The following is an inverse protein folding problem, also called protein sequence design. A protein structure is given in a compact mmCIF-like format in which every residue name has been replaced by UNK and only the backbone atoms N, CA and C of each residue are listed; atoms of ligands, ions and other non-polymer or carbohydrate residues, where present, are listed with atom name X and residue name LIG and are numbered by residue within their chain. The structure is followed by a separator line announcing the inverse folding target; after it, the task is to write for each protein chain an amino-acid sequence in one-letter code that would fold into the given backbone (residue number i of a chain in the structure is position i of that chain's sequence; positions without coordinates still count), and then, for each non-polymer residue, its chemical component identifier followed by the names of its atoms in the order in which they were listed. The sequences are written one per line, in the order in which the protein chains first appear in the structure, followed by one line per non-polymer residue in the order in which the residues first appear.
data_IF_772296702930
#
_entry.id   IF_772296702930
#
_cell.length_a   1.000
_cell.length_b   1.000
_cell.length_c   1.000
_cell.angle_alpha   90.00
_cell.angle_beta   90.00
_cell.angle_gamma   90.00
#
_symmetry.space_group_name_H-M   'P 1'
#
loop_
_entity.id
_entity.type
_entity.pdbx_description
1 polymer ?
#
# COMPACT_ATOMS: atom_id res chain seq x y z
N UNK A 1 21.30 -85.18 45.77
CA UNK A 1 19.68 -84.67 45.62
C UNK A 1 20.31 -83.56 45.36
N UNK A 2 19.10 -82.88 44.23
CA UNK A 2 18.29 -81.80 43.77
C UNK A 2 19.52 -80.61 43.62
N UNK A 3 19.30 -79.89 42.24
CA UNK A 3 18.44 -79.50 41.57
C UNK A 3 18.88 -79.28 40.08
N UNK A 4 19.05 -79.34 38.97
CA UNK A 4 17.86 -78.86 37.63
C UNK A 4 18.34 -77.76 36.98
N UNK A 5 18.52 -77.58 35.85
CA UNK A 5 18.55 -77.37 34.87
C UNK A 5 17.03 -76.30 34.17
N UNK A 6 17.79 -75.39 33.66
CA UNK A 6 16.91 -74.63 32.65
C UNK A 6 17.00 -73.12 33.12
N UNK A 7 16.51 -72.40 31.76
CA UNK A 7 16.78 -71.93 30.68
C UNK A 7 17.26 -70.21 30.55
N UNK A 8 18.03 -70.18 29.13
CA UNK A 8 17.96 -68.74 28.35
C UNK A 8 16.93 -67.95 28.40
N UNK A 9 17.18 -66.91 28.89
CA UNK A 9 16.48 -65.56 27.89
C UNK A 9 17.89 -64.51 27.37
N UNK A 10 18.20 -64.45 26.17
CA UNK A 10 18.53 -63.69 25.41
C UNK A 10 17.47 -62.15 25.69
N UNK A 11 17.68 -61.20 26.05
CA UNK A 11 17.07 -59.65 26.06
C UNK A 11 18.19 -59.60 24.98
N UNK A 12 17.94 -59.06 23.98
CA UNK A 12 18.99 -57.74 23.18
C UNK A 12 18.75 -56.60 23.79
N UNK A 13 18.87 -56.23 24.05
CA UNK A 13 19.05 -54.59 24.33
C UNK A 13 19.08 -54.26 23.18
N UNK A 14 17.69 -53.91 22.41
CA UNK A 14 17.01 -52.78 21.39
C UNK A 14 17.98 -51.06 21.71
N UNK A 15 18.92 -51.04 20.71
CA UNK A 15 19.70 -49.48 20.90
C UNK A 15 18.40 -48.78 19.73
N UNK A 16 17.23 -48.23 20.31
CA UNK A 16 16.54 -47.52 19.68
C UNK A 16 17.50 -45.72 19.38
N UNK A 17 18.45 -46.16 18.69
CA UNK A 17 18.99 -45.07 18.27
C UNK A 17 17.36 -44.24 17.23
N UNK A 18 17.13 -43.09 18.12
CA UNK A 18 16.32 -42.21 17.60
C UNK A 18 16.74 -41.62 16.64
N UNK A 19 17.27 -41.69 15.56
CA UNK A 19 17.81 -40.56 14.41
C UNK A 19 17.11 -39.64 14.47
N UNK A 20 16.96 -38.59 15.18
CA UNK A 20 16.43 -37.63 14.98
C UNK A 20 17.11 -36.89 13.58
N UNK A 21 17.02 -37.25 12.50
CA UNK A 21 16.50 -36.83 11.25
C UNK A 21 16.30 -35.01 11.67
N UNK A 22 16.93 -34.07 11.45
CA UNK A 22 16.21 -32.60 11.46
C UNK A 22 15.51 -32.73 10.23
N UNK A 23 14.34 -33.02 10.21
CA UNK A 23 13.33 -32.61 9.24
C UNK A 23 13.36 -31.46 8.90
N UNK A 24 14.29 -30.93 8.06
CA UNK A 24 14.73 -29.26 7.21
C UNK A 24 13.55 -29.19 6.67
N UNK A 25 11.66 -29.14 7.96
CA UNK A 25 11.21 -28.41 7.18
C UNK A 25 11.48 -26.83 6.61
N UNK A 26 11.78 -27.10 5.11
CA UNK A 26 11.73 -25.77 4.36
C UNK A 26 11.02 -24.70 5.09
N UNK A 27 11.31 -24.23 5.58
CA UNK A 27 10.10 -22.96 5.89
C UNK A 27 9.57 -22.81 4.47
N UNK A 28 8.88 -23.10 3.96
CA UNK A 28 8.60 -22.08 2.87
C UNK A 28 8.65 -21.05 2.70
N UNK A 29 9.76 -20.73 2.28
CA UNK A 29 9.70 -19.10 2.80
C UNK A 29 8.62 -18.11 2.24
N UNK A 30 7.97 -17.58 3.59
CA UNK A 30 7.15 -16.45 3.53
C UNK A 30 7.27 -15.53 2.53
N UNK A 31 6.09 -15.97 1.24
CA UNK A 31 6.44 -15.20 -0.03
C UNK A 31 7.07 -13.54 0.65
N UNK A 32 8.07 -13.07 -0.56
CA UNK A 32 8.37 -11.95 -0.33
C UNK A 32 7.25 -10.75 -0.56
N UNK A 33 6.69 -9.88 0.20
CA UNK A 33 5.88 -9.12 0.14
C UNK A 33 5.77 -8.50 -1.06
N UNK A 34 7.12 -7.96 -2.01
CA UNK A 34 6.69 -7.86 -2.81
C UNK A 34 6.51 -9.06 -4.24
N UNK A 35 6.53 -10.14 -3.86
CA UNK A 35 5.56 -10.77 -4.76
C UNK A 35 3.89 -11.06 -4.45
N UNK A 36 3.16 -10.68 -3.34
CA UNK A 36 2.31 -10.38 -3.26
C UNK A 36 1.35 -9.42 -3.58
N UNK A 37 2.21 -8.19 -3.84
CA UNK A 37 1.33 -7.04 -4.60
C UNK A 37 1.39 -6.90 -6.17
N UNK A 38 2.61 -7.71 -6.64
CA UNK A 38 2.51 -7.38 -8.27
C UNK A 38 1.33 -7.75 -8.86
N UNK A 39 1.05 -6.30 -9.45
CA UNK A 39 0.07 -5.76 -10.51
C UNK A 39 0.38 -5.08 -11.53
N UNK A 40 -0.08 -5.22 -13.27
CA UNK A 40 -0.05 -5.17 -14.21
C UNK A 40 -0.21 -3.72 -14.33
N UNK A 41 0.75 -2.51 -14.59
CA UNK A 41 0.56 -1.03 -14.04
C UNK A 41 -0.82 -0.76 -15.53
N UNK A 42 -1.45 0.24 -15.10
CA UNK A 42 -2.53 0.53 -15.89
C UNK A 42 -1.86 1.13 -17.01
N UNK A 43 -2.69 1.26 -18.35
CA UNK A 43 -2.13 1.91 -19.50
C UNK A 43 -2.13 3.40 -19.55
N UNK A 44 -1.22 3.76 -19.13
CA UNK A 44 -0.77 5.43 -18.71
C UNK A 44 0.89 5.60 -18.85
N UNK A 45 0.90 6.74 -19.67
CA UNK A 45 2.29 7.12 -19.43
C UNK A 45 3.36 7.20 -18.09
N UNK A 46 4.34 6.16 -18.11
CA UNK A 46 4.79 6.70 -17.14
C UNK A 46 6.19 7.47 -17.40
N UNK A 47 6.25 8.30 -16.41
CA UNK A 47 7.21 9.07 -16.66
C UNK A 47 8.53 8.99 -16.11
N UNK A 48 9.52 9.63 -15.99
CA UNK A 48 10.94 9.38 -16.17
C UNK A 48 11.37 9.34 -14.64
N UNK A 49 12.52 8.64 -14.48
CA UNK A 49 12.56 8.47 -12.32
C UNK A 49 12.47 9.94 -11.69
N UNK A 50 12.09 9.74 -10.61
CA UNK A 50 11.92 10.84 -9.79
C UNK A 50 10.66 11.91 -9.95
N UNK A 51 9.51 11.25 -11.47
CA UNK A 51 8.62 11.70 -11.63
C UNK A 51 7.55 11.88 -11.30
N UNK A 52 6.51 11.85 -11.31
CA UNK A 52 4.97 11.90 -11.33
C UNK A 52 4.27 12.44 -12.51
N UNK A 53 3.04 12.05 -12.99
CA UNK A 53 2.48 12.39 -14.12
C UNK A 53 0.89 12.31 -13.35
N UNK A 54 0.38 13.68 -13.59
CA UNK A 54 -1.05 13.74 -12.98
C UNK A 54 -1.99 14.36 -14.42
N UNK A 55 -3.26 13.48 -14.59
CA UNK A 55 -4.29 14.02 -15.14
C UNK A 55 -5.31 14.46 -14.56
N UNK A 56 -6.25 15.39 -14.69
CA UNK A 56 -7.57 15.51 -13.98
C UNK A 56 -8.68 15.93 -15.17
N UNK A 57 -9.92 14.79 -15.59
CA UNK A 57 -10.78 15.15 -16.49
C UNK A 57 -10.19 15.12 -17.96
N UNK A 58 -9.21 14.48 -18.21
CA UNK A 58 -8.48 14.43 -18.92
C UNK A 58 -7.39 15.68 -19.78
N UNK A 59 -7.53 16.82 -18.62
CA UNK A 59 -6.34 17.78 -18.74
C UNK A 59 -5.01 17.26 -18.10
N UNK A 60 -3.57 17.23 -18.44
CA UNK A 60 -2.65 17.35 -17.40
C UNK A 60 -1.92 18.31 -16.48
N UNK A 61 -2.48 18.10 -15.51
CA UNK A 61 -2.42 19.04 -14.20
C UNK A 61 -0.87 19.27 -13.89
N UNK A 62 -0.25 18.26 -14.33
CA UNK A 62 1.32 18.57 -13.29
C UNK A 62 2.16 17.10 -14.38
N UNK A 63 2.98 17.47 -14.64
CA UNK A 63 4.31 16.64 -15.02
C UNK A 63 5.67 16.95 -14.20
N UNK A 64 5.96 16.20 -13.62
CA UNK A 64 7.25 16.96 -12.16
C UNK A 64 7.52 16.00 -11.38
N UNK A 65 8.69 16.86 -10.65
CA UNK A 65 9.37 15.96 -9.37
C UNK A 65 8.32 15.05 -8.25
N UNK A 66 8.57 14.34 -7.90
CA UNK A 66 7.96 13.83 -6.89
C UNK A 66 8.45 14.71 -5.94
N UNK A 67 7.05 14.69 -4.70
CA UNK A 67 7.44 15.57 -3.08
C UNK A 67 7.75 14.44 -2.49
N UNK A 68 8.93 14.68 -1.66
CA UNK A 68 8.61 13.78 -0.12
C UNK A 68 9.15 12.39 -0.45
N UNK A 69 8.80 11.09 0.17
CA UNK A 69 8.73 9.76 -0.04
C UNK A 69 8.04 9.39 -1.30
N UNK A 70 8.87 8.21 -2.02
CA UNK A 70 8.82 7.62 -3.51
C UNK A 70 8.99 6.13 -3.08
N UNK A 71 8.21 5.07 -3.40
CA UNK A 71 8.65 3.77 -2.83
C UNK A 71 7.90 3.34 -2.17
N UNK A 72 8.68 1.69 -1.83
CA UNK A 72 7.96 1.07 -1.07
C UNK A 72 8.81 1.87 0.67
N UNK A 73 7.87 2.43 1.31
CA UNK A 73 7.94 2.46 2.54
C UNK A 73 7.53 1.68 3.80
N UNK A 74 8.75 1.05 4.34
CA UNK A 74 8.92 -0.08 5.39
C UNK A 74 8.92 -0.03 6.52
N UNK A 75 8.72 1.71 6.99
CA UNK A 75 8.76 2.09 8.23
C UNK A 75 7.48 2.13 9.14
N UNK A 76 7.11 0.93 10.20
CA UNK A 76 5.74 1.12 10.90
C UNK A 76 5.13 2.98 11.33
N UNK A 77 4.74 3.54 10.94
CA UNK A 77 4.35 4.58 11.21
C UNK A 77 3.57 4.69 12.98
N UNK A 78 3.77 5.81 13.82
CA UNK A 78 3.21 5.86 15.40
C UNK A 78 2.02 4.91 15.26
N UNK A 79 1.24 4.37 14.33
CA UNK A 79 -0.10 3.92 14.39
C UNK A 79 0.15 2.51 13.61
N UNK A 80 1.32 1.55 13.62
CA UNK A 80 2.01 0.77 12.90
C UNK A 80 1.10 0.06 11.52
N UNK A 81 1.49 1.06 10.80
CA UNK A 81 1.11 1.23 9.40
C UNK A 81 1.72 1.09 8.85
N UNK A 82 1.56 -0.02 7.74
CA UNK A 82 2.93 -0.53 6.93
C UNK A 82 2.46 0.40 5.31
N UNK A 83 3.22 1.36 5.03
CA UNK A 83 3.19 1.95 3.49
C UNK A 83 3.56 1.08 2.32
N UNK A 84 2.85 0.04 2.17
CA UNK A 84 3.45 -0.52 0.66
C UNK A 84 3.86 0.21 -0.63
N UNK A 85 3.23 1.46 -0.40
CA UNK A 85 3.44 2.47 -1.40
C UNK A 85 3.11 3.87 -1.22
N UNK A 86 3.69 4.63 -1.10
CA UNK A 86 3.96 6.54 -1.28
C UNK A 86 4.42 7.24 -2.23
N UNK A 87 3.83 8.17 -2.81
CA UNK A 87 4.14 9.03 -3.85
C UNK A 87 3.21 10.00 -3.72
N UNK A 88 4.07 11.24 -3.40
CA UNK A 88 3.43 12.87 -3.69
C UNK A 88 3.95 14.01 -4.29
N UNK A 89 3.40 14.71 -4.53
CA UNK A 89 3.62 16.07 -5.27
C UNK A 89 2.99 17.35 -4.97
N UNK A 90 3.23 18.05 -4.92
CA UNK A 90 3.28 19.63 -4.59
C UNK A 90 3.34 20.63 -5.79
N UNK A 91 2.86 21.60 -6.36
CA UNK A 91 2.98 22.58 -7.53
C UNK A 91 2.00 23.85 -7.06
N UNK A 92 2.14 24.54 -7.60
CA UNK A 92 2.11 26.02 -8.34
C UNK A 92 1.27 25.62 -9.47
N UNK A 93 -0.19 25.95 -10.05
CA UNK A 93 -0.99 26.10 -10.69
C UNK A 93 -0.19 27.46 -11.74
N UNK A 94 -0.19 27.31 -12.97
CA UNK A 94 0.08 28.82 -13.58
C UNK A 94 -0.90 29.74 -12.85
N UNK A 95 -1.86 29.74 -12.41
CA UNK A 95 -2.82 31.08 -11.99
C UNK A 95 -2.02 31.37 -10.03
N UNK A 96 -1.43 30.46 -9.71
CA UNK A 96 -0.32 30.69 -8.51
C UNK A 96 -1.42 29.86 -7.48
N UNK A 97 -2.69 29.06 -8.32
CA UNK A 97 -3.00 27.73 -6.41
C UNK A 97 -2.02 26.53 -6.55
N UNK A 98 -1.90 26.98 -4.94
CA UNK A 98 -1.25 25.32 -4.12
C UNK A 98 -2.28 24.49 -4.78
N UNK A 99 -1.03 23.31 -4.76
CA UNK A 99 -1.56 22.09 -5.43
C UNK A 99 -1.54 20.92 -4.57
N UNK A 100 -1.50 19.90 -4.26
CA UNK A 100 -0.91 18.93 -3.89
C UNK A 100 -2.26 17.76 -3.69
N UNK A 101 -0.76 15.96 -4.32
CA UNK A 101 -1.34 15.05 -4.17
C UNK A 101 -0.52 14.20 -3.71
N UNK A 102 -1.86 13.38 -2.96
CA UNK A 102 -0.99 11.30 -2.68
C UNK A 102 -1.21 10.32 -3.16
N UNK A 103 -0.76 9.75 -3.12
CA UNK A 103 -0.83 8.29 -3.64
C UNK A 103 -0.42 7.33 -2.59
N UNK A 104 -1.54 6.79 -2.48
CA UNK A 104 -1.07 6.07 -1.04
C UNK A 104 -1.63 4.47 -0.97
N UNK A 105 -0.52 3.66 -1.19
CA UNK A 105 -0.98 1.96 -0.63
C UNK A 105 -0.40 1.31 0.47
N UNK A 106 -0.92 0.84 1.74
CA UNK A 106 -0.63 0.09 2.31
C UNK A 106 -2.02 -0.67 3.24
N UNK A 107 -1.47 -1.04 4.95
CA UNK A 107 -2.19 -1.82 5.69
C UNK A 107 -2.30 -0.86 6.39
N UNK A 108 -3.33 -0.21 6.85
CA UNK A 108 -3.55 0.60 7.98
C UNK A 108 -4.17 -0.26 9.23
N UNK A 109 -3.51 0.73 10.36
CA UNK A 109 -3.70 0.15 11.38
C UNK A 109 -4.76 0.57 12.73
N UNK A 110 -5.87 0.59 11.67
CA UNK A 110 -6.85 1.20 12.77
C UNK A 110 -7.68 0.00 13.44
N UNK A 111 -7.71 0.41 14.60
CA UNK A 111 -7.39 -0.41 16.09
C UNK A 111 -9.06 -1.39 16.32
N UNK A 112 -9.79 -0.46 15.12
CA UNK A 112 -11.24 -0.84 14.79
C UNK A 112 -11.31 -2.31 14.36
N UNK A 113 -10.68 -2.33 13.53
CA UNK A 113 -10.80 -3.46 12.17
C UNK A 113 -9.23 -4.73 12.58
N UNK A 114 -8.39 -3.96 13.44
CA UNK A 114 -7.16 -4.94 13.49
C UNK A 114 -8.01 -5.86 14.75
N UNK A 115 -8.80 -5.98 15.64
CA UNK A 115 -9.36 -6.30 16.22
C UNK A 115 -10.51 -7.69 15.43
N UNK A 116 -10.71 -7.71 13.81
CA UNK A 116 -11.05 -8.59 13.22
C UNK A 116 -10.41 -8.80 12.38
N UNK A 117 -9.41 -8.69 11.91
CA UNK A 117 -8.02 -9.49 11.03
C UNK A 117 -6.19 -9.96 11.64
N UNK A 118 -6.70 -8.98 12.78
CA UNK A 118 -4.95 -9.36 13.43
C UNK A 118 -3.88 -8.81 12.71
N UNK A 119 -3.70 -8.68 11.98
CA UNK A 119 -2.90 -7.72 10.66
C UNK A 119 -2.60 -6.76 10.07
N UNK A 120 -4.10 -5.90 10.60
CA UNK A 120 -4.45 -4.43 10.13
C UNK A 120 -5.19 -4.82 8.73
N UNK A 121 -5.55 -4.02 7.69
CA UNK A 121 -6.20 -3.86 6.46
C UNK A 121 -5.90 -3.10 5.68
N UNK A 122 -6.48 -3.42 4.26
CA UNK A 122 -5.35 -3.01 2.99
C UNK A 122 -6.17 -2.00 2.46
N UNK A 123 -5.74 -0.95 2.44
CA UNK A 123 -5.96 0.46 1.99
C UNK A 123 -5.23 0.87 0.23
N UNK A 124 -6.34 1.45 -0.37
CA UNK A 124 -5.76 2.33 -1.12
C UNK A 124 -6.15 3.94 -1.06
N UNK A 125 -5.51 4.79 -1.37
CA UNK A 125 -6.15 5.90 -1.12
C UNK A 125 -4.98 7.13 -2.09
N UNK A 126 -5.96 7.88 -2.98
CA UNK A 126 -5.80 9.01 -3.92
C UNK A 126 -6.51 10.26 -3.33
N UNK A 127 -5.59 10.98 -2.71
CA UNK A 127 -5.69 12.18 -2.23
C UNK A 127 -5.61 13.40 -2.79
N UNK A 128 -6.57 14.61 -3.52
CA UNK A 128 -5.86 15.64 -4.15
C UNK A 128 -6.57 17.26 -3.18
N UNK A 129 -5.61 17.67 -3.23
CA UNK A 129 -5.84 18.70 -2.24
C UNK A 129 -5.83 20.54 -3.03
N UNK A 130 -6.21 21.20 -3.29
CA UNK A 130 -6.14 22.58 -3.47
C UNK A 130 -6.37 23.66 -2.85
N UNK A 131 -5.72 24.65 -3.14
CA UNK A 131 -5.64 25.83 -2.17
C UNK A 131 -5.90 27.32 -3.61
N UNK A 132 -6.70 28.04 -2.97
CA UNK A 132 -6.21 29.99 -3.89
C UNK A 132 -5.34 30.27 -3.67
N UNK A 133 -4.34 29.78 -2.82
CA UNK A 133 -3.21 30.64 -2.43
C UNK A 133 -1.93 30.00 -2.89
N UNK A 134 -0.67 30.76 -2.78
CA UNK A 134 0.67 30.20 -3.43
C UNK A 134 1.27 29.18 -2.39
N UNK A 135 0.66 29.02 -1.28
CA UNK A 135 1.22 28.45 0.57
C UNK A 135 1.58 26.70 0.19
N UNK A 136 2.01 25.86 -0.72
CA UNK A 136 2.43 25.08 -0.78
C UNK A 136 2.41 24.02 0.06
N UNK A 137 3.54 24.61 1.58
CA UNK A 137 3.55 24.17 2.87
C UNK A 137 2.46 24.06 3.28
N UNK A 138 1.18 24.46 2.67
CA UNK A 138 -0.49 24.32 3.45
C UNK A 138 -0.82 23.14 3.13
N UNK A 139 -0.73 23.36 1.91
CA UNK A 139 -1.25 22.12 1.28
C UNK A 139 -1.29 20.46 1.40
N UNK A 140 -0.21 20.60 2.02
CA UNK A 140 -0.10 19.28 3.02
C UNK A 140 -0.44 19.02 3.91
N UNK A 141 -0.89 19.82 4.83
CA UNK A 141 -0.92 20.00 6.05
C UNK A 141 -2.20 19.26 6.38
N UNK A 142 -2.23 18.58 7.43
CA UNK A 142 -3.26 18.26 8.51
C UNK A 142 -4.51 19.61 8.38
N UNK A 143 -4.21 20.94 8.76
CA UNK A 143 -4.20 22.35 8.66
C UNK A 143 -5.75 22.04 7.78
N UNK A 144 -6.54 21.44 7.59
CA UNK A 144 -7.76 21.86 6.76
C UNK A 144 -8.52 22.83 6.43
N UNK A 145 -8.34 24.32 6.80
CA UNK A 145 -9.16 25.41 6.81
C UNK A 145 -8.67 25.62 5.88
N UNK A 146 -9.84 26.20 4.99
CA UNK A 146 -9.23 26.80 3.28
C UNK A 146 -8.91 25.60 2.34
N UNK A 147 -8.91 24.67 2.71
CA UNK A 147 -7.95 23.51 1.31
C UNK A 147 -9.22 22.64 1.13
N UNK A 148 -9.60 23.26 -0.09
CA UNK A 148 -10.18 21.96 -0.76
C UNK A 148 -10.21 20.17 -1.17
N UNK A 149 -11.00 19.58 -0.78
CA UNK A 149 -10.24 18.17 -0.58
C UNK A 149 -11.17 17.42 -1.60
N UNK A 150 -10.74 16.60 -2.57
CA UNK A 150 -10.86 15.25 -2.86
C UNK A 150 -10.35 13.98 -3.04
N UNK A 151 -11.06 12.70 -2.99
CA UNK A 151 -10.38 11.41 -2.41
C UNK A 151 -11.25 10.08 -3.68
N UNK A 152 -10.26 9.66 -3.53
CA UNK A 152 -10.72 8.38 -4.08
C UNK A 152 -10.15 7.17 -2.84
N UNK A 153 -10.99 6.00 -2.28
CA UNK A 153 -10.33 5.00 -1.45
C UNK A 153 -11.01 3.89 -1.33
N UNK A 154 -10.21 2.79 -1.23
CA UNK A 154 -10.99 1.46 -1.16
C UNK A 154 -10.16 0.69 0.33
N UNK A 155 -11.03 0.18 0.62
CA UNK A 155 -10.67 -0.73 2.53
C UNK A 155 -10.65 -2.16 2.20
N UNK A 156 -10.39 -2.96 2.31
CA UNK A 156 -10.59 -4.40 2.82
C UNK A 156 -9.80 -5.20 3.97
N UNK A 157 -10.03 -6.27 4.52
CA UNK A 157 -9.71 -6.43 5.79
C UNK A 157 -8.20 -7.31 5.30
N UNK A 158 -8.29 -8.21 4.24
CA UNK A 158 -7.63 -9.34 3.65
C UNK A 158 -6.74 -8.76 2.47
N UNK A 159 -5.39 -8.25 2.05
CA UNK A 159 -4.86 -8.66 0.94
C UNK A 159 -5.41 -9.96 -0.56
N UNK A 160 -5.92 -9.31 -1.49
CA UNK A 160 -6.45 -9.95 -2.35
C UNK A 160 -8.23 -10.43 -1.93
N UNK A 161 -8.68 -9.55 -0.79
CA UNK A 161 -9.98 -9.76 -0.31
C UNK A 161 -11.20 -8.47 -0.94
N UNK A 162 -12.77 -9.20 -0.67
CA UNK A 162 -13.58 -8.59 -0.59
C UNK A 162 -13.36 -6.56 -0.06
N UNK A 163 -13.92 -5.76 -0.78
CA UNK A 163 -14.40 -4.39 -0.52
C UNK A 163 -15.52 -4.04 0.10
N UNK A 164 -14.81 -3.43 1.50
CA UNK A 164 -15.59 -3.50 2.33
C UNK A 164 -16.08 -1.98 2.61
N UNK A 165 -15.72 -1.27 2.19
CA UNK A 165 -15.75 -0.09 2.28
C UNK A 165 -14.88 0.81 0.49
N UNK A 166 -15.80 1.86 0.08
CA UNK A 166 -15.31 2.62 -0.98
C UNK A 166 -15.30 3.85 -0.40
N UNK A 167 -14.98 5.24 -1.23
CA UNK A 167 -15.23 7.06 -1.67
C UNK A 167 -14.96 6.90 -2.81
N UNK A 168 -15.58 7.71 -3.85
CA UNK A 168 -14.85 7.66 -5.53
C UNK A 168 -15.58 6.35 -6.02
N UNK A 169 -15.19 6.59 -6.88
CA UNK A 169 -15.63 5.15 -8.02
C UNK A 169 -14.01 4.70 -8.30
N UNK A 170 -13.42 3.41 -8.52
CA UNK A 170 -11.85 3.04 -8.52
C UNK A 170 -12.09 1.43 -9.18
N UNK A 171 -11.20 1.41 -9.92
CA UNK A 171 -11.46 0.01 -10.17
C UNK A 171 -10.31 -0.90 -9.33
N UNK A 172 -10.84 -2.13 -8.70
CA UNK A 172 -9.60 -2.76 -7.62
C UNK A 172 -9.31 -3.88 -8.49
N UNK A 173 -7.92 -4.03 -8.19
CA UNK A 173 -6.51 -3.23 -7.15
C UNK A 173 -6.47 -1.77 -8.14
N UNK A 174 -6.96 -0.72 -6.92
CA UNK A 174 -7.29 0.58 -7.83
C UNK A 174 -5.77 1.45 -7.55
N UNK A 175 -4.47 1.18 -6.93
CA UNK A 175 -3.66 1.71 -6.85
C UNK A 175 -2.11 0.41 -7.01
N UNK A 176 -1.86 0.46 -8.32
CA UNK A 176 -1.26 -0.91 -9.34
C UNK A 176 0.05 -0.31 -8.82
N UNK A 177 1.06 -1.15 -8.31
CA UNK A 177 2.37 -1.51 -8.09
C UNK A 177 3.35 -2.31 -9.29
N UNK A 178 4.52 -1.48 -9.83
CA UNK A 178 5.29 -2.52 -10.33
C UNK A 178 6.19 -3.40 -9.70
N UNK A 179 6.21 -4.67 -10.04
CA UNK A 179 7.44 -5.06 -9.26
C UNK A 179 8.51 -5.04 -9.20
N UNK A 180 9.31 -3.80 -8.89
CA UNK A 180 10.61 -3.10 -8.81
C UNK A 180 10.41 -2.29 -7.82
N UNK A 181 8.74 -1.94 -7.24
CA UNK A 181 8.42 -1.37 -6.54
C UNK A 181 8.87 0.67 -6.49
N UNK A 182 9.33 0.65 -7.96
CA UNK A 182 9.84 1.88 -8.13
C UNK A 182 8.49 2.89 -8.98
N UNK A 183 7.59 2.28 -9.60
CA UNK A 183 6.68 2.34 -10.41
C UNK A 183 5.49 2.08 -9.99
N UNK A 184 4.26 3.15 -10.14
CA UNK A 184 2.71 2.81 -9.60
C UNK A 184 1.96 3.70 -10.36
N UNK A 185 0.91 3.19 -10.43
CA UNK A 185 -0.75 4.35 -11.66
C UNK A 185 -1.79 3.43 -10.68
N UNK A 186 -2.45 5.04 -10.65
CA UNK A 186 -3.79 5.07 -10.35
C UNK A 186 -5.06 5.51 -11.29
N UNK A 187 -5.55 4.99 -11.42
CA UNK A 187 -7.49 6.02 -12.13
C UNK A 187 -8.50 5.85 -11.02
N UNK A 188 -9.42 6.47 -10.78
CA UNK A 188 -10.14 7.22 -9.87
C UNK A 188 -11.18 8.04 -10.75
N UNK A 189 -12.35 8.24 -9.91
CA UNK A 189 -13.27 9.25 -10.05
C UNK A 189 -13.30 9.70 -8.78
N UNK A 190 -12.92 10.78 -8.43
CA UNK A 190 -12.28 11.51 -6.99
C UNK A 190 -14.12 11.95 -6.59
N UNK A 191 -14.24 12.35 -5.29
CA UNK A 191 -14.87 12.71 -4.95
C UNK A 191 -14.89 13.79 -3.60
N UNK A 192 -15.72 14.93 -3.71
CA UNK A 192 -15.44 15.68 -2.90
C UNK A 192 -15.70 15.35 -1.57
N UNK A 193 -15.19 16.19 -0.74
CA UNK A 193 -15.70 15.78 1.16
C UNK A 193 -16.67 16.30 1.30
N UNK A 194 -17.65 16.00 2.40
CA UNK A 194 -18.54 16.46 3.06
C UNK A 194 -19.17 17.98 2.97
N UNK A 195 -17.32 18.74 3.29
CA UNK A 195 -17.38 20.25 3.63
C UNK A 195 -16.95 21.23 2.71
N UNK A 196 -16.82 20.75 1.52
CA UNK A 196 -16.08 21.45 0.60
C UNK A 196 -17.39 22.17 -0.44
N UNK A 197 -17.82 22.89 -1.30
CA UNK A 197 -18.37 23.25 -2.23
C UNK A 197 -18.37 22.30 -3.58
N UNK A 198 -19.55 21.26 -3.65
CA UNK A 198 -19.33 19.73 -4.01
C UNK A 198 -18.95 19.48 -5.62
N UNK A 199 -18.92 20.73 -6.20
CA UNK A 199 -18.98 20.54 -7.79
C UNK A 199 -17.65 20.71 -8.01
N UNK A 200 -16.38 21.84 -7.37
CA UNK A 200 -15.31 21.93 -8.01
C UNK A 200 -14.11 20.97 -8.32
N UNK A 201 -13.92 19.48 -7.27
CA UNK A 201 -13.13 18.91 -7.59
C UNK A 201 -13.44 17.33 -8.02
N UNK A 202 -14.65 17.11 -8.08
CA UNK A 202 -15.41 15.23 -8.69
C UNK A 202 -14.55 15.30 -10.18
N UNK A 203 -14.23 14.43 -10.40
CA UNK A 203 -13.85 14.23 -11.84
C UNK A 203 -13.01 13.02 -11.60
N UNK A 204 -12.59 12.67 -12.64
CA UNK A 204 -11.49 11.12 -13.07
C UNK A 204 -10.33 12.10 -12.80
N UNK A 205 -9.56 11.17 -12.14
CA UNK A 205 -8.17 11.16 -11.61
C UNK A 205 -7.60 9.82 -12.07
N UNK A 206 -6.35 10.40 -12.98
CA UNK A 206 -4.92 9.58 -14.07
C UNK A 206 -3.46 9.93 -12.96
N UNK A 207 -3.06 9.12 -12.29
CA UNK A 207 -1.47 9.36 -11.77
C UNK A 207 -0.81 7.84 -12.96
N UNK A 208 0.50 8.70 -12.67
CA UNK A 208 1.14 7.47 -12.93
C UNK A 208 2.85 8.30 -12.54
N UNK A 209 3.71 7.56 -11.51
CA UNK A 209 5.03 7.84 -10.71
C UNK A 209 5.47 6.91 -11.18
N UNK A 210 7.08 7.56 -11.28
CA UNK A 210 7.88 6.45 -11.50
C UNK A 210 9.22 7.41 -10.42
N UNK A 211 9.27 6.61 -9.38
CA UNK A 211 10.28 6.95 -8.63
C UNK A 211 12.06 6.95 -8.73
N UNK A 212 12.46 8.06 -8.32
CA UNK A 212 13.95 7.93 -8.68
C UNK A 212 14.69 6.77 -7.77
N UNK A 213 15.74 6.69 -8.05
CA UNK A 213 16.81 6.47 -6.87
C UNK A 213 17.59 7.47 -5.65
N UNK A 214 16.26 6.83 -4.49
CA UNK A 214 16.84 7.31 -3.18
C UNK A 214 18.02 7.22 -2.74
#
# INVERSE_FOLDING_TARGET
MTRCHRPRHALAALLVAALVLPSSVHAEGEPAWSELVQEPLHDLPVPAPGQIWIEFDGEVLYEGATYGECGFVTTPTEWLDYRNFVASANWLSPEGHARFVTLERGISGEEMTWRRSGTGHEADLVRFMYRDDDELWRARELDFRDTLRSFASLFRVDPGGEVIREWGEADFPFIRVASDGARATAVATLEPRFDDDPASLAGVIRIAVHCGDG
#
